data_IF_954546815621
#
_entry.id   IF_954546815621
#
_cell.length_a   1.000
_cell.length_b   1.000
_cell.length_c   1.000
_cell.angle_alpha   90.00
_cell.angle_beta   90.00
_cell.angle_gamma   90.00
#
_symmetry.space_group_name_H-M   'P 1'
#
loop_
_entity.id
_entity.type
_entity.pdbx_description
1 polymer ?
#
# COMPACT_ATOMS: atom_id res chain seq x y z
N UNK A 1 27.94 27.65 6.10
CA UNK A 1 26.52 26.74 6.46
C UNK A 1 26.12 26.68 4.58
N UNK A 2 25.41 25.78 4.16
CA UNK A 2 24.59 25.44 2.90
C UNK A 2 23.33 25.69 2.93
N UNK A 3 23.09 26.17 1.79
CA UNK A 3 21.86 26.65 1.37
C UNK A 3 21.48 26.56 -0.10
N UNK A 4 19.91 25.96 0.11
CA UNK A 4 19.33 25.80 -0.72
C UNK A 4 18.17 26.97 -1.15
N UNK A 5 17.83 27.16 -2.36
CA UNK A 5 16.49 27.64 -3.05
C UNK A 5 16.07 26.51 -3.35
N UNK A 6 14.27 26.63 -3.30
CA UNK A 6 13.59 25.73 -4.06
C UNK A 6 12.55 26.78 -5.05
N UNK A 7 12.71 26.41 -6.25
CA UNK A 7 11.79 26.62 -6.78
C UNK A 7 10.95 25.90 -7.89
N UNK A 8 9.58 26.31 -8.11
CA UNK A 8 8.75 25.54 -9.07
C UNK A 8 8.31 26.35 -10.41
N UNK A 9 8.36 25.38 -11.59
CA UNK A 9 7.68 25.67 -12.77
C UNK A 9 5.99 25.50 -12.80
N UNK A 10 5.38 24.45 -12.29
CA UNK A 10 4.07 24.60 -12.61
C UNK A 10 3.39 23.24 -11.15
N UNK A 11 4.30 23.60 -10.21
CA UNK A 11 3.51 22.49 -8.91
C UNK A 11 2.57 23.60 -8.31
N UNK A 12 1.28 23.25 -8.04
CA UNK A 12 0.54 24.24 -7.12
C UNK A 12 1.39 24.84 -5.78
N UNK A 13 0.87 25.56 -5.24
CA UNK A 13 1.47 26.28 -4.30
C UNK A 13 1.49 25.52 -3.08
N UNK A 14 0.27 24.80 -2.32
CA UNK A 14 -0.28 24.05 -1.33
C UNK A 14 0.78 22.96 -1.67
N UNK A 15 1.14 22.20 -3.07
CA UNK A 15 1.82 21.25 -3.00
C UNK A 15 3.70 21.71 -2.59
N UNK A 16 3.75 22.90 -3.10
CA UNK A 16 5.24 23.31 -3.34
C UNK A 16 5.67 23.85 -1.60
N UNK A 17 4.87 24.40 -0.70
CA UNK A 17 5.11 24.55 0.30
C UNK A 17 5.37 23.74 1.45
N UNK A 18 4.24 22.41 0.95
CA UNK A 18 4.98 21.13 1.57
C UNK A 18 6.20 20.62 1.45
N UNK A 19 6.80 20.56 0.02
CA UNK A 19 7.86 20.01 -0.27
C UNK A 19 8.98 21.10 0.45
N UNK A 20 8.63 22.79 0.55
CA UNK A 20 9.60 22.96 1.27
C UNK A 20 9.68 22.82 2.54
N UNK A 21 8.49 22.79 3.30
CA UNK A 21 8.98 21.85 4.45
C UNK A 21 9.44 20.69 5.11
N UNK A 22 9.38 19.94 3.62
CA UNK A 22 10.21 18.68 4.13
C UNK A 22 11.47 18.78 3.70
N UNK A 23 12.21 19.39 2.61
CA UNK A 23 13.03 19.86 2.46
C UNK A 23 13.73 20.35 3.79
N UNK A 24 12.89 21.47 4.37
CA UNK A 24 13.27 22.75 5.15
C UNK A 24 14.13 21.74 6.62
N UNK A 25 13.05 20.30 6.91
CA UNK A 25 13.49 19.57 7.77
C UNK A 25 14.58 18.75 7.24
N UNK A 26 15.37 18.22 6.48
CA UNK A 26 16.06 17.52 5.89
C UNK A 26 16.78 18.19 6.13
N UNK A 27 17.43 19.61 5.53
CA UNK A 27 18.34 20.60 6.03
C UNK A 27 19.13 20.89 7.40
N UNK A 28 17.82 21.12 8.13
CA UNK A 28 18.02 21.72 9.46
C UNK A 28 18.62 20.71 10.29
N UNK A 29 18.30 19.23 9.77
CA UNK A 29 19.00 18.27 11.12
C UNK A 29 20.18 17.79 10.52
N UNK A 30 20.69 18.83 9.16
CA UNK A 30 22.36 18.47 8.92
C UNK A 30 22.98 19.80 9.45
N UNK A 31 22.34 20.37 10.01
CA UNK A 31 23.13 22.46 10.06
C UNK A 31 22.84 23.13 8.68
N UNK A 32 21.99 22.72 8.13
CA UNK A 32 21.73 23.68 6.25
C UNK A 32 20.62 24.37 6.77
N UNK A 33 20.16 25.38 5.49
CA UNK A 33 19.14 26.10 5.77
C UNK A 33 18.28 26.27 4.28
N UNK A 34 16.69 26.04 4.63
CA UNK A 34 16.30 26.44 2.69
C UNK A 34 16.39 28.08 3.11
N UNK A 35 16.65 28.51 1.91
CA UNK A 35 16.60 30.12 2.35
C UNK A 35 16.75 30.78 0.44
N UNK A 36 16.63 32.14 0.37
CA UNK A 36 16.56 32.61 -1.14
C UNK A 36 18.15 32.96 -1.04
N UNK A 37 18.82 32.83 -2.29
CA UNK A 37 20.20 32.76 -2.54
C UNK A 37 21.09 31.63 -2.46
N UNK A 38 20.68 30.95 -2.13
CA UNK A 38 21.36 29.17 -2.25
C UNK A 38 21.70 28.32 -3.67
N UNK A 39 22.19 27.21 -3.32
CA UNK A 39 22.10 26.59 -4.33
C UNK A 39 20.62 26.17 -5.05
N UNK A 40 20.40 26.25 -6.25
CA UNK A 40 19.10 26.72 -6.90
C UNK A 40 18.30 25.50 -6.89
N UNK A 41 17.25 24.93 -6.94
CA UNK A 41 16.78 23.50 -7.30
C UNK A 41 15.34 23.93 -7.67
N UNK A 42 15.04 23.96 -9.51
CA UNK A 42 13.94 24.32 -9.91
C UNK A 42 12.81 22.87 -9.54
N UNK A 43 12.04 22.45 -9.03
CA UNK A 43 11.01 21.84 -9.79
C UNK A 43 9.97 21.45 -10.97
N UNK A 44 10.02 20.63 -11.42
CA UNK A 44 8.86 20.77 -12.91
C UNK A 44 8.39 19.29 -12.92
N UNK A 45 7.05 19.24 -13.02
CA UNK A 45 6.40 17.84 -13.00
C UNK A 45 5.67 18.17 -14.64
N UNK A 46 6.20 16.90 -15.56
CA UNK A 46 5.54 16.90 -16.93
C UNK A 46 5.07 15.73 -16.91
N UNK A 47 3.59 15.97 -16.95
CA UNK A 47 2.94 14.54 -17.16
C UNK A 47 3.02 13.84 -18.18
N UNK A 48 3.01 12.72 -18.22
CA UNK A 48 2.54 11.55 -18.85
C UNK A 48 2.16 11.98 -19.93
N UNK A 49 2.61 11.72 -21.23
CA UNK A 49 1.45 12.23 -22.39
C UNK A 49 0.56 11.39 -22.71
N UNK A 50 -0.94 11.93 -22.42
CA UNK A 50 -1.96 11.37 -23.22
C UNK A 50 -1.92 10.50 -24.77
N UNK A 51 -1.38 9.04 -24.14
CA UNK A 51 -1.04 8.38 -25.36
C UNK A 51 -1.18 7.18 -24.63
N UNK A 52 -2.40 6.19 -24.76
CA UNK A 52 -2.35 5.04 -25.00
C UNK A 52 -1.77 3.64 -24.65
N UNK A 53 -0.46 3.69 -23.79
CA UNK A 53 0.04 3.14 -23.36
C UNK A 53 0.08 2.95 -21.51
N UNK A 54 -0.92 1.95 -20.85
CA UNK A 54 -1.16 1.81 -19.62
C UNK A 54 -0.17 1.13 -19.04
N UNK A 55 0.95 0.92 -19.47
CA UNK A 55 2.10 0.64 -18.77
C UNK A 55 3.57 1.85 -19.07
N UNK A 56 2.90 3.24 -18.52
CA UNK A 56 4.08 4.25 -18.44
C UNK A 56 4.58 4.21 -17.38
N UNK A 57 5.78 3.86 -17.06
CA UNK A 57 6.42 3.63 -15.56
C UNK A 57 6.98 5.22 -15.05
N UNK A 58 6.59 5.33 -13.48
CA UNK A 58 7.03 6.67 -13.38
C UNK A 58 8.64 6.96 -13.75
N UNK A 59 9.14 7.94 -13.66
CA UNK A 59 10.61 8.47 -14.14
C UNK A 59 10.74 10.21 -13.71
N UNK A 60 11.94 9.73 -13.34
CA UNK A 60 12.52 11.62 -13.06
C UNK A 60 13.48 11.47 -13.60
N UNK A 61 14.26 12.85 -13.58
CA UNK A 61 15.68 13.59 -13.95
C UNK A 61 16.23 14.63 -13.22
N UNK A 62 17.19 14.82 -13.39
CA UNK A 62 17.86 15.74 -12.52
C UNK A 62 19.40 16.28 -13.01
N UNK A 63 18.77 17.48 -13.67
CA UNK A 63 20.17 17.76 -14.77
C UNK A 63 20.89 19.17 -14.32
N UNK A 64 21.90 19.47 -14.58
CA UNK A 64 22.46 21.03 -14.02
C UNK A 64 21.53 22.05 -14.98
N UNK A 65 20.88 23.27 -14.69
CA UNK A 65 20.38 24.05 -14.62
C UNK A 65 21.01 25.39 -16.10
N UNK A 66 22.03 25.22 -15.44
CA UNK A 66 22.60 25.96 -16.61
C UNK A 66 22.91 27.23 -16.00
N UNK A 67 22.71 27.02 -14.60
CA UNK A 67 23.11 28.38 -14.02
C UNK A 67 24.11 27.97 -12.46
N UNK A 68 24.07 26.73 -12.53
CA UNK A 68 24.86 26.60 -11.19
C UNK A 68 24.02 25.87 -10.40
N UNK A 69 22.82 25.22 -10.43
CA UNK A 69 21.70 24.87 -9.65
C UNK A 69 21.40 23.18 -10.66
N UNK A 70 20.37 23.22 -10.02
CA UNK A 70 19.66 21.97 -10.69
C UNK A 70 18.09 22.27 -10.92
N UNK A 71 17.72 21.34 -12.39
CA UNK A 71 16.35 21.01 -12.41
C UNK A 71 16.03 19.60 -12.43
N UNK A 72 14.69 19.57 -11.73
CA UNK A 72 14.18 18.38 -11.22
C UNK A 72 13.33 18.67 -12.20
N UNK A 73 13.02 17.42 -12.96
CA UNK A 73 11.71 17.37 -14.46
C UNK A 73 11.13 15.66 -13.57
N UNK A 74 10.18 15.95 -13.10
CA UNK A 74 9.15 14.52 -12.73
C UNK A 74 8.08 14.10 -13.27
N UNK A 75 7.32 13.11 -13.08
CA UNK A 75 5.99 12.43 -13.50
C UNK A 75 4.96 12.62 -13.09
N UNK A 76 5.24 13.31 -11.45
CA UNK A 76 3.95 13.24 -10.69
C UNK A 76 4.59 13.68 -9.35
N UNK A 77 3.50 14.65 -8.81
CA UNK A 77 3.96 15.11 -7.44
C UNK A 77 5.09 14.04 -6.33
N UNK A 78 4.04 12.15 -6.42
CA UNK A 78 4.94 11.33 -5.82
C UNK A 78 6.59 11.50 -6.08
N UNK A 79 6.98 11.46 -7.71
CA UNK A 79 8.04 11.24 -8.28
C UNK A 79 9.07 12.40 -7.63
N UNK A 80 8.48 13.17 -7.66
CA UNK A 80 9.09 14.63 -7.72
C UNK A 80 9.95 14.33 -6.13
N UNK A 81 8.82 14.04 -4.82
CA UNK A 81 9.47 13.56 -3.54
C UNK A 81 10.81 12.29 -4.01
N UNK A 82 10.39 11.42 -4.61
CA UNK A 82 11.29 10.67 -4.80
C UNK A 82 12.70 11.02 -5.49
N UNK A 83 12.91 11.56 -6.00
CA UNK A 83 13.52 12.53 -6.98
C UNK A 83 14.96 13.42 -5.88
N UNK A 84 13.91 14.44 -4.68
CA UNK A 84 14.33 14.92 -3.99
C UNK A 84 15.27 13.70 -3.36
N UNK A 85 14.31 12.82 -2.51
CA UNK A 85 15.13 11.86 -1.72
C UNK A 85 16.16 11.63 -2.27
N UNK A 86 16.44 11.02 -4.02
CA UNK A 86 17.58 10.41 -4.41
C UNK A 86 18.67 11.60 -5.07
N UNK A 87 18.18 13.15 -4.52
CA UNK A 87 19.82 14.02 -4.60
C UNK A 87 20.02 14.09 -3.44
N UNK A 88 19.46 14.12 -2.34
CA UNK A 88 19.93 14.58 -0.62
C UNK A 88 20.43 13.27 -0.56
N UNK A 89 20.02 12.18 -1.29
CA UNK A 89 20.89 10.64 -0.66
C UNK A 89 22.42 10.57 -1.59
N UNK A 90 22.30 11.33 -2.98
CA UNK A 90 23.79 11.04 -4.04
C UNK A 90 24.35 12.39 -3.71
N UNK A 91 23.82 13.31 -3.04
CA UNK A 91 25.08 13.72 -2.20
C UNK A 91 25.51 13.62 -1.02
N UNK A 92 26.48 14.55 -0.21
CA UNK A 92 26.89 14.20 0.71
C UNK A 92 26.75 15.53 2.33
N UNK A 93 26.31 15.67 3.16
CA UNK A 93 26.47 16.11 4.01
C UNK A 93 27.33 16.15 5.03
N UNK A 94 28.38 17.48 5.79
CA UNK A 94 29.35 17.19 6.30
C UNK A 94 29.18 17.88 7.69
N UNK A 95 29.65 17.35 8.86
CA UNK A 95 29.70 17.79 9.62
C UNK A 95 29.39 19.14 10.22
N UNK A 96 29.91 19.96 9.59
CA UNK A 96 29.69 21.55 9.77
C UNK A 96 28.64 21.71 9.18
N UNK A 97 27.59 21.84 8.93
CA UNK A 97 26.38 22.32 7.88
C UNK A 97 26.60 22.47 6.85
N UNK A 98 27.94 21.75 6.19
CA UNK A 98 28.05 21.49 4.10
C UNK A 98 27.25 20.60 3.97
N UNK A 99 27.08 20.75 2.19
CA UNK A 99 26.39 20.00 1.97
C UNK A 99 27.07 19.97 0.67
N UNK A 100 27.12 19.01 -0.36
CA UNK A 100 27.92 18.61 -1.58
C UNK A 100 26.99 18.36 -2.76
N UNK A 101 26.17 18.80 -3.56
CA UNK A 101 25.51 18.48 -4.26
C UNK A 101 25.91 16.83 -5.21
N UNK A 102 24.88 16.36 -5.87
CA UNK A 102 25.72 14.98 -6.53
C UNK A 102 26.11 15.56 -7.56
N UNK A 103 27.07 14.37 -8.25
CA UNK A 103 26.84 14.47 -9.58
C UNK A 103 26.25 14.16 -10.49
N UNK A 104 25.46 15.41 -11.31
CA UNK A 104 24.63 15.20 -12.77
C UNK A 104 25.26 14.93 -13.73
N UNK A 105 24.28 14.53 -14.72
CA UNK A 105 22.98 14.18 -14.81
C UNK A 105 22.53 12.80 -13.65
N UNK A 106 21.48 12.85 -13.28
CA UNK A 106 20.66 11.24 -12.44
C UNK A 106 19.44 11.18 -13.22
N UNK A 107 19.28 9.88 -13.96
CA UNK A 107 18.06 9.83 -15.26
C UNK A 107 17.50 7.97 -14.34
N UNK A 108 15.84 8.61 -13.43
CA UNK A 108 15.69 6.96 -13.37
C UNK A 108 14.51 7.01 -13.97
N UNK A 109 13.77 5.97 -14.15
CA UNK A 109 12.96 5.04 -14.91
C UNK A 109 12.28 3.73 -13.73
N UNK A 110 11.74 4.22 -12.80
CA UNK A 110 11.05 3.26 -11.99
C UNK A 110 10.41 1.61 -12.72
N UNK A 111 11.19 0.61 -12.22
CA UNK A 111 11.22 -0.90 -12.82
C UNK A 111 9.58 -1.43 -12.70
N UNK A 112 9.10 -0.57 -11.55
CA UNK A 112 7.77 -1.06 -10.95
C UNK A 112 6.89 -0.21 -11.01
N UNK A 113 5.88 0.24 -11.39
CA UNK A 113 4.07 0.84 -11.55
C UNK A 113 4.15 0.61 -10.17
N UNK A 114 3.56 -0.32 -9.02
CA UNK A 114 3.40 -0.45 -7.36
C UNK A 114 4.54 -0.15 -6.85
N UNK A 115 4.88 0.49 -5.89
CA UNK A 115 5.49 0.71 -5.13
C UNK A 115 5.27 0.88 -3.53
N UNK A 116 5.07 -0.27 -3.06
CA UNK A 116 4.09 -0.20 -1.90
C UNK A 116 4.85 -0.89 -0.47
N UNK A 117 4.59 -0.10 0.20
CA UNK A 117 4.97 -0.23 1.74
C UNK A 117 3.96 -1.15 2.47
N UNK A 118 3.61 -1.72 3.16
CA UNK A 118 2.63 -2.48 3.98
C UNK A 118 2.77 -2.05 5.59
N UNK A 119 2.12 -1.44 5.98
CA UNK A 119 2.32 -1.40 7.67
C UNK A 119 1.16 -2.20 8.51
N UNK A 120 1.69 -2.90 9.30
CA UNK A 120 0.59 -4.44 9.71
C UNK A 120 -0.01 -3.87 11.06
N UNK A 121 -1.04 -2.51 10.51
CA UNK A 121 -1.73 -1.69 11.42
C UNK A 121 -2.64 -2.77 12.50
N UNK A 122 -2.83 -4.25 12.01
CA UNK A 122 -3.62 -4.66 12.59
C UNK A 122 -2.98 -5.32 14.14
N UNK A 123 -1.62 -5.20 14.34
CA UNK A 123 -0.97 -5.95 15.54
C UNK A 123 -0.89 -5.02 16.27
N UNK A 124 -1.63 -4.09 16.92
CA UNK A 124 -1.56 -3.20 18.35
C UNK A 124 -0.21 -2.56 18.58
N UNK A 125 0.54 -2.61 17.52
CA UNK A 125 1.97 -1.92 17.28
C UNK A 125 1.76 -0.56 17.24
N UNK A 126 3.08 0.01 16.37
CA UNK A 126 3.54 1.78 16.26
C UNK A 126 2.32 2.07 15.63
N UNK A 127 1.74 1.46 14.80
CA UNK A 127 0.79 1.95 13.29
C UNK A 127 -0.52 1.97 13.84
N UNK A 128 -0.74 1.21 15.00
CA UNK A 128 -1.94 1.26 15.74
C UNK A 128 -2.42 2.30 16.49
N UNK A 129 -1.39 2.74 17.53
CA UNK A 129 -0.92 3.08 18.72
C UNK A 129 -0.64 4.56 18.87
N UNK A 130 0.41 4.76 18.05
CA UNK A 130 1.21 5.82 18.09
C UNK A 130 0.61 7.05 17.80
N UNK A 131 0.75 8.43 18.18
CA UNK A 131 0.46 9.98 17.77
C UNK A 131 0.69 9.48 16.23
N UNK A 132 -0.25 10.89 15.72
CA UNK A 132 -0.02 11.21 13.96
C UNK A 132 0.97 11.89 13.78
N UNK A 133 1.47 12.54 14.65
CA UNK A 133 2.97 13.30 14.69
C UNK A 133 4.10 12.59 14.48
N UNK A 134 4.06 11.25 15.08
CA UNK A 134 5.01 10.28 14.94
C UNK A 134 4.89 9.32 13.75
N UNK A 135 3.49 8.78 13.29
CA UNK A 135 3.40 8.20 11.92
C UNK A 135 3.76 9.05 10.53
N UNK A 136 3.45 10.77 10.63
CA UNK A 136 3.53 11.37 9.21
C UNK A 136 5.03 11.22 8.95
N UNK A 137 5.36 12.06 10.09
CA UNK A 137 7.16 11.59 9.19
C UNK A 137 7.77 10.63 8.51
N UNK A 138 6.99 9.60 8.97
CA UNK A 138 7.42 8.45 8.58
C UNK A 138 7.10 8.04 7.15
N UNK A 139 5.50 8.49 6.61
CA UNK A 139 4.88 8.65 5.78
C UNK A 139 5.79 9.38 4.56
N UNK A 140 6.26 10.47 5.18
CA UNK A 140 7.02 11.70 4.22
C UNK A 140 8.43 11.00 3.94
N UNK A 141 9.11 10.06 4.59
CA UNK A 141 10.18 9.99 4.48
C UNK A 141 9.68 8.62 3.56
N UNK A 142 8.84 7.97 3.53
CA UNK A 142 8.04 6.56 2.27
C UNK A 142 8.19 7.45 1.26
N UNK A 143 8.08 8.82 0.90
CA UNK A 143 7.66 9.32 0.04
C UNK A 143 9.48 9.13 -0.56
N UNK A 144 9.93 10.17 -0.27
CA UNK A 144 11.39 9.94 -0.44
C UNK A 144 12.14 9.36 -1.03
N UNK A 145 11.60 7.72 -0.50
CA UNK A 145 12.20 6.73 -0.75
C UNK A 145 11.47 6.43 -2.18
N UNK A 146 10.87 6.71 -2.71
CA UNK A 146 10.35 6.62 -3.70
C UNK A 146 8.72 5.24 -3.71
N UNK A 147 8.53 5.54 -2.82
CA UNK A 147 7.05 4.61 -1.76
C UNK A 147 5.82 5.12 -3.22
N UNK A 148 4.87 4.98 -3.63
CA UNK A 148 3.86 5.31 -4.07
C UNK A 148 2.52 4.70 -3.93
N UNK A 149 2.66 3.36 -2.70
CA UNK A 149 1.37 2.91 -2.74
C UNK A 149 1.92 3.01 -1.37
N UNK A 150 0.71 2.94 -0.13
CA UNK A 150 0.19 2.90 1.19
C UNK A 150 -0.65 1.79 1.48
N UNK A 151 -0.23 0.33 1.94
CA UNK A 151 -1.21 -0.57 2.78
C UNK A 151 -1.16 -0.52 3.90
N UNK A 152 -2.62 -0.54 4.07
CA UNK A 152 -2.83 -0.49 5.76
C UNK A 152 -4.54 -1.80 5.94
N UNK A 153 -4.18 -2.48 7.16
CA UNK A 153 -4.76 -3.55 7.31
C UNK A 153 -5.85 -2.98 8.29
N UNK A 154 -6.99 -3.40 8.36
CA UNK A 154 -7.95 -3.93 9.14
C UNK A 154 -8.52 -5.30 9.25
N UNK A 155 -8.07 -6.30 9.88
CA UNK A 155 -8.63 -7.57 10.27
C UNK A 155 -10.12 -7.85 10.85
N UNK A 156 -10.82 -8.52 10.49
CA UNK A 156 -12.07 -8.48 10.58
C UNK A 156 -12.14 -9.23 12.06
N UNK A 157 -11.49 -10.21 12.56
CA UNK A 157 -11.10 -10.83 13.54
C UNK A 157 -10.97 -10.24 15.22
N UNK A 158 -11.02 -9.35 14.85
CA UNK A 158 -10.70 -8.12 15.83
C UNK A 158 -11.97 -7.36 16.61
N UNK A 159 -13.26 -7.90 16.14
CA UNK A 159 -14.20 -7.06 15.86
C UNK A 159 -15.20 -8.17 15.89
N UNK A 160 -16.37 -7.58 16.23
CA UNK A 160 -17.88 -8.23 16.23
C UNK A 160 -18.41 -7.64 15.17
N UNK A 161 -18.35 -6.58 14.63
CA UNK A 161 -18.69 -5.84 13.22
C UNK A 161 -17.80 -4.58 13.12
N UNK A 162 -17.85 -4.28 11.79
CA UNK A 162 -17.51 -3.24 11.38
C UNK A 162 -17.96 -1.71 11.45
N UNK A 163 -19.81 -2.42 11.93
CA UNK A 163 -20.24 -1.07 11.94
C UNK A 163 -19.85 -0.64 13.94
N UNK A 164 -19.43 -1.69 14.54
CA UNK A 164 -18.94 -1.02 16.32
C UNK A 164 -17.86 -0.37 16.20
N UNK A 165 -18.45 0.69 17.65
CA UNK A 165 -17.65 1.86 17.50
C UNK A 165 -15.61 1.93 17.39
N UNK A 166 -15.55 0.19 17.84
CA UNK A 166 -13.73 -0.13 18.30
C UNK A 166 -13.19 0.11 16.46
N UNK A 167 -14.42 -0.27 15.48
CA UNK A 167 -13.86 -0.41 14.26
C UNK A 167 -13.87 0.52 13.72
N UNK A 168 -15.07 1.13 13.77
CA UNK A 168 -15.15 2.63 13.32
C UNK A 168 -13.70 3.63 13.52
N UNK A 169 -13.64 3.30 15.39
CA UNK A 169 -12.64 4.17 15.27
C UNK A 169 -10.97 4.20 15.08
N UNK A 170 -11.28 2.53 14.76
CA UNK A 170 -9.75 2.10 14.11
C UNK A 170 -10.33 2.88 12.45
N UNK A 171 -10.91 2.41 12.12
CA UNK A 171 -10.54 3.07 10.39
C UNK A 171 -11.25 4.35 10.54
N UNK A 172 -11.34 5.56 11.62
CA UNK A 172 -10.95 6.67 11.38
C UNK A 172 -9.53 6.89 11.41
N UNK A 173 -8.38 6.00 12.19
CA UNK A 173 -7.10 6.31 12.31
C UNK A 173 -6.43 6.25 11.09
N UNK A 174 -7.00 4.58 10.33
CA UNK A 174 -6.20 4.32 8.86
C UNK A 174 -6.60 5.35 7.81
N UNK A 175 -7.86 6.00 7.54
CA UNK A 175 -8.44 6.94 6.79
C UNK A 175 -7.69 8.63 6.93
N UNK A 176 -6.96 8.81 8.45
CA UNK A 176 -6.31 9.78 8.46
C UNK A 176 -4.49 9.83 8.10
N UNK A 177 -4.11 8.13 8.14
CA UNK A 177 -2.82 8.05 7.62
C UNK A 177 -2.58 7.98 5.86
N UNK A 178 -4.10 7.88 5.48
CA UNK A 178 -4.08 7.71 4.03
C UNK A 178 -4.28 9.41 3.61
N UNK A 179 -5.17 9.73 4.30
CA UNK A 179 -5.08 11.20 3.98
C UNK A 179 -3.74 12.11 4.00
N UNK A 180 -2.66 11.51 4.92
CA UNK A 180 -1.70 12.26 5.10
C UNK A 180 -0.91 11.55 3.91
N UNK A 181 -0.78 10.34 3.40
CA UNK A 181 0.03 9.59 2.64
C UNK A 181 -0.62 10.30 0.91
N UNK A 182 -1.63 10.75 0.64
CA UNK A 182 -2.34 11.27 -0.07
C UNK A 182 -1.51 12.95 -0.97
N UNK A 183 -1.52 13.59 0.57
CA UNK A 183 -0.34 14.73 0.38
C UNK A 183 0.62 14.39 -0.19
N UNK A 184 1.07 13.83 -0.29
CA UNK A 184 2.49 13.19 -1.13
C UNK A 184 2.18 12.78 -2.45
N UNK A 185 1.17 12.25 -2.71
CA UNK A 185 1.00 11.50 -3.53
C UNK A 185 0.56 9.93 -3.79
N UNK A 186 1.13 9.79 -2.39
CA UNK A 186 1.03 7.88 -2.43
C UNK A 186 -0.24 7.61 -2.01
N UNK A 187 -0.49 6.67 -3.35
CA UNK A 187 -2.00 6.09 -3.23
C UNK A 187 -2.18 5.23 -2.05
N UNK A 188 -3.65 5.37 -1.32
CA UNK A 188 -3.84 4.44 -0.61
C UNK A 188 -4.47 2.80 -1.61
N UNK A 189 -4.06 1.88 -0.36
CA UNK A 189 -4.51 0.64 -0.39
C UNK A 189 -4.61 -0.66 0.77
N UNK A 190 -5.67 -1.16 0.79
CA UNK A 190 -6.41 -2.13 1.57
C UNK A 190 -5.68 -3.60 1.70
N UNK A 191 -5.65 -3.98 2.67
CA UNK A 191 -5.44 -5.41 2.56
C UNK A 191 -7.33 -6.59 2.77
N UNK A 192 -7.35 -7.23 2.30
CA UNK A 192 -9.04 -7.23 1.86
C UNK A 192 -8.83 -9.38 1.89
N UNK A 193 -8.84 -9.80 3.21
CA UNK A 193 -9.11 -11.17 3.46
C UNK A 193 -10.13 -11.81 3.02
N UNK A 194 -9.68 -13.04 2.44
CA UNK A 194 -10.80 -13.64 1.93
C UNK A 194 -11.79 -14.15 2.02
N UNK A 195 -11.68 -14.91 3.56
CA UNK A 195 -13.06 -15.66 4.24
C UNK A 195 -12.50 -15.64 5.68
N UNK A 196 -12.19 -14.92 6.32
CA UNK A 196 -11.82 -14.49 7.41
C UNK A 196 -13.03 -14.07 8.41
N UNK A 197 -13.72 -14.04 9.09
CA UNK A 197 -15.18 -13.50 9.60
C UNK A 197 -14.67 -12.95 10.67
N UNK A 198 -15.56 -12.13 11.28
CA UNK A 198 -15.66 -11.55 12.92
C UNK A 198 -15.48 -12.24 13.89
N UNK A 199 -14.92 -11.49 15.22
CA UNK A 199 -14.58 -12.28 16.01
C UNK A 199 -15.48 -13.49 16.58
N UNK A 200 -16.92 -12.99 16.77
CA UNK A 200 -18.31 -14.07 17.09
C UNK A 200 -18.46 -14.65 16.19
N UNK A 201 -18.25 -14.70 15.17
CA UNK A 201 -18.73 -15.83 14.24
C UNK A 201 -19.16 -16.79 14.24
N UNK A 202 -20.45 -17.82 13.68
CA UNK A 202 -20.77 -18.98 14.30
C UNK A 202 -19.84 -19.74 14.23
N UNK A 203 -19.75 -21.07 15.16
CA UNK A 203 -18.72 -22.29 14.76
C UNK A 203 -19.29 -23.23 13.93
N UNK A 204 -20.80 -22.99 13.12
CA UNK A 204 -21.79 -23.82 12.60
C UNK A 204 -20.99 -23.50 11.05
N UNK A 205 -20.39 -22.19 10.94
CA UNK A 205 -19.78 -22.05 9.93
C UNK A 205 -17.90 -22.16 9.46
N UNK A 206 -17.39 -22.42 10.97
CA UNK A 206 -16.51 -22.82 10.85
C UNK A 206 -15.42 -23.42 9.32
N UNK A 207 -14.23 -22.59 9.08
CA UNK A 207 -13.46 -23.08 8.35
C UNK A 207 -12.89 -25.02 9.27
N UNK A 208 -12.20 -26.07 8.59
CA UNK A 208 -11.59 -27.18 9.23
C UNK A 208 -10.36 -26.61 9.51
N UNK A 209 -9.61 -27.13 10.45
CA UNK A 209 -8.43 -26.65 11.33
C UNK A 209 -7.49 -27.55 10.48
N UNK A 210 -7.62 -28.75 10.06
CA UNK A 210 -7.22 -29.59 10.75
C UNK A 210 -5.57 -30.32 9.66
N UNK A 211 -5.36 -29.17 8.79
CA UNK A 211 -4.16 -28.95 7.93
C UNK A 211 -3.65 -28.07 7.62
N UNK A 212 -3.47 -26.93 8.91
CA UNK A 212 -2.80 -25.85 8.80
C UNK A 212 -1.39 -25.31 9.13
N UNK A 213 -0.49 -26.95 9.80
CA UNK A 213 0.29 -27.33 10.07
C UNK A 213 0.94 -26.55 11.67
N UNK A 214 2.27 -26.61 11.47
CA UNK A 214 3.24 -26.45 12.45
C UNK A 214 2.83 -25.08 13.10
N UNK A 215 2.99 -24.02 12.51
CA UNK A 215 2.83 -23.03 12.48
C UNK A 215 1.55 -21.97 13.22
N UNK A 216 0.71 -22.87 13.30
CA UNK A 216 -0.79 -22.34 14.26
C UNK A 216 -0.80 -23.68 15.11
N UNK A 217 0.18 -23.11 15.98
CA UNK A 217 0.45 -23.65 17.16
C UNK A 217 -1.25 -23.21 18.22
N UNK A 218 -1.27 -23.49 19.52
CA UNK A 218 -2.58 -23.13 20.30
C UNK A 218 -2.67 -21.55 20.70
N UNK A 219 -1.44 -20.88 20.48
CA UNK A 219 -1.51 -19.53 20.98
C UNK A 219 -2.05 -18.89 19.72
N UNK A 220 -2.25 -19.10 18.53
CA UNK A 220 -3.01 -18.68 17.68
C UNK A 220 -3.96 -18.89 17.28
N UNK A 221 -4.69 -20.35 17.96
CA UNK A 221 -6.35 -20.72 18.01
C UNK A 221 -7.39 -20.10 17.68
N UNK A 222 -7.08 -19.24 18.94
CA UNK A 222 -8.05 -18.03 19.02
C UNK A 222 -8.53 -16.79 18.60
N UNK A 223 -7.45 -16.85 17.38
CA UNK A 223 -7.73 -15.82 16.22
C UNK A 223 -7.97 -15.94 14.82
N UNK A 224 -8.60 -17.89 15.07
CA UNK A 224 -9.02 -18.44 13.83
C UNK A 224 -10.08 -18.16 13.64
N UNK A 225 -10.29 -17.29 12.66
CA UNK A 225 -11.81 -16.65 12.17
C UNK A 225 -12.16 -17.25 11.02
N UNK A 226 -11.65 -17.96 10.34
CA UNK A 226 -12.06 -18.69 8.98
C UNK A 226 -13.28 -19.30 8.94
N UNK A 227 -14.12 -19.28 7.67
CA UNK A 227 -15.35 -19.60 7.86
C UNK A 227 -14.94 -20.25 6.44
N UNK A 228 -15.53 -21.21 6.05
CA UNK A 228 -16.19 -22.33 4.86
C UNK A 228 -17.15 -22.07 3.82
N UNK A 229 -16.74 -20.94 3.13
CA UNK A 229 -17.96 -20.68 1.79
C UNK A 229 -18.79 -21.84 1.43
N UNK A 230 -18.56 -23.00 1.75
CA UNK A 230 -19.99 -24.24 1.19
C UNK A 230 -20.29 -24.54 2.41
N UNK A 231 -20.40 -23.85 3.65
CA UNK A 231 -21.10 -24.30 4.62
C UNK A 231 -22.31 -23.27 4.72
N UNK A 232 -23.64 -23.86 5.00
CA UNK A 232 -24.92 -23.14 5.20
C UNK A 232 -24.69 -21.88 5.73
N UNK A 233 -24.58 -20.86 5.21
CA UNK A 233 -24.56 -19.19 5.58
C UNK A 233 -23.20 -18.86 6.05
N UNK A 234 -22.16 -19.79 5.52
CA UNK A 234 -20.49 -19.30 5.30
C UNK A 234 -20.67 -18.00 4.24
N UNK A 235 -21.01 -18.45 3.17
CA UNK A 235 -20.96 -17.60 2.65
C UNK A 235 -21.64 -16.13 2.61
N UNK A 236 -22.70 -16.32 3.04
CA UNK A 236 -23.54 -15.15 3.29
C UNK A 236 -23.12 -14.00 4.16
N UNK A 237 -22.06 -15.14 5.26
CA UNK A 237 -21.25 -14.03 6.11
C UNK A 237 -20.25 -13.17 5.67
N UNK A 238 -19.17 -13.94 4.43
CA UNK A 238 -18.33 -13.56 4.60
C UNK A 238 -18.62 -12.43 3.68
N UNK A 239 -19.85 -12.60 2.95
CA UNK A 239 -20.65 -11.20 2.03
C UNK A 239 -20.43 -9.87 3.09
N UNK A 240 -21.29 -10.61 4.17
CA UNK A 240 -21.40 -9.67 5.13
C UNK A 240 -20.58 -8.82 5.42
N UNK A 241 -18.73 -9.55 6.26
CA UNK A 241 -17.96 -9.20 6.64
C UNK A 241 -17.33 -8.16 4.97
N UNK A 242 -17.26 -8.75 4.06
CA UNK A 242 -17.05 -7.44 2.87
C UNK A 242 -17.61 -6.41 2.24
N UNK A 243 -18.71 -6.62 2.85
CA UNK A 243 -19.94 -5.83 2.23
C UNK A 243 -20.05 -4.58 3.54
N UNK A 244 -19.61 -4.56 4.89
CA UNK A 244 -19.27 -3.68 6.03
C UNK A 244 -18.09 -2.85 5.90
N UNK A 245 -16.69 -3.96 4.91
CA UNK A 245 -15.62 -3.38 5.29
C UNK A 245 -15.57 -2.48 3.97
N UNK A 246 -16.13 -2.84 2.92
CA UNK A 246 -16.16 -1.39 1.39
C UNK A 246 -17.25 -0.55 2.01
N UNK A 247 -18.33 -0.72 3.12
CA UNK A 247 -18.90 0.46 3.21
C UNK A 247 -18.10 1.46 4.11
N UNK A 248 -17.40 0.99 5.07
CA UNK A 248 -16.37 1.38 5.82
C UNK A 248 -15.54 2.36 5.39
N UNK A 249 -14.90 1.84 4.20
CA UNK A 249 -13.85 3.10 3.30
C UNK A 249 -14.46 3.34 2.17
N UNK A 250 -15.52 3.49 1.82
CA UNK A 250 -16.37 4.26 0.79
C UNK A 250 -15.85 5.44 0.40
N UNK A 251 -15.85 6.27 1.30
CA UNK A 251 -15.01 7.65 1.44
C UNK A 251 -13.66 7.67 0.76
N UNK A 252 -12.81 6.68 0.75
CA UNK A 252 -11.50 6.84 0.96
C UNK A 252 -11.16 6.30 -1.24
N UNK A 253 -10.40 7.53 -1.80
CA UNK A 253 -10.37 6.91 -2.96
C UNK A 253 -8.99 5.66 -3.22
N UNK A 254 -9.47 4.22 -2.76
CA UNK A 254 -8.89 3.33 -2.88
C UNK A 254 -8.46 2.64 -3.73
N UNK A 255 -7.20 2.74 -3.97
CA UNK A 255 -6.55 2.71 -5.83
C UNK A 255 -6.65 0.57 -6.08
N UNK A 256 -5.93 0.29 -4.69
CA UNK A 256 -5.40 -1.09 -4.80
C UNK A 256 -6.36 -1.70 -3.59
N UNK A 257 -6.64 -3.23 -3.45
CA UNK A 257 -7.15 -3.87 -3.01
C UNK A 257 -6.19 -4.96 -2.93
N UNK A 258 -5.41 -5.74 -1.78
CA UNK A 258 -4.44 -6.87 -1.70
C UNK A 258 -5.72 -7.91 -1.45
N UNK A 259 -5.88 -8.90 -1.90
CA UNK A 259 -6.73 -10.05 -2.08
C UNK A 259 -5.81 -11.13 -1.35
N UNK A 260 -5.76 -11.20 -0.27
CA UNK A 260 -4.82 -12.39 0.83
C UNK A 260 -5.90 -12.93 1.17
N UNK A 261 -5.70 -14.68 1.65
CA UNK A 261 -5.70 -15.89 2.42
C UNK A 261 -5.17 -15.35 3.83
N UNK A 262 -4.62 -14.75 4.09
CA UNK A 262 -4.08 -14.90 5.12
C UNK A 262 -3.23 -15.38 6.17
N UNK A 263 -2.83 -15.90 7.03
CA UNK A 263 -1.54 -16.82 7.86
C UNK A 263 -2.10 -18.33 7.79
N UNK A 264 -3.48 -17.99 7.76
CA UNK A 264 -4.66 -19.46 8.05
C UNK A 264 -4.76 -20.08 6.72
N UNK A 265 -4.26 -19.04 6.03
CA UNK A 265 -4.54 -20.31 4.40
C UNK A 265 -5.86 -20.96 4.28
N UNK A 266 -7.19 -19.99 4.25
CA UNK A 266 -8.33 -20.54 4.28
C UNK A 266 -9.33 -21.55 4.56
N UNK A 267 -9.45 -22.52 3.85
CA UNK A 267 -10.49 -24.00 4.35
C UNK A 267 -9.59 -25.16 3.80
N UNK A 268 -9.67 -26.24 4.42
CA UNK A 268 -9.52 -27.27 4.36
C UNK A 268 -10.09 -28.51 3.81
N UNK A 269 -11.58 -28.26 3.68
CA UNK A 269 -12.95 -28.70 3.69
C UNK A 269 -12.39 -29.69 2.09
N UNK A 270 -13.35 -30.93 1.79
CA UNK A 270 -13.23 -31.36 0.63
C UNK A 270 -13.10 -30.70 -0.76
N UNK A 271 -14.38 -30.05 -0.54
CA UNK A 271 -15.04 -28.81 -1.46
C UNK A 271 -13.94 -27.36 -1.92
N UNK A 272 -13.50 -27.37 -0.62
CA UNK A 272 -13.28 -25.96 -0.42
C UNK A 272 -11.14 -26.25 -1.19
N UNK A 273 -10.44 -27.22 -0.77
CA UNK A 273 -9.07 -28.43 -0.99
C UNK A 273 -8.70 -28.34 -2.34
N UNK A 274 -7.79 -27.84 -2.66
CA UNK A 274 -7.08 -26.97 -2.41
C UNK A 274 -7.63 -25.30 -2.70
N UNK A 275 -7.39 -24.85 -1.63
CA UNK A 275 -7.75 -23.34 -1.37
C UNK A 275 -7.62 -22.24 -2.47
N UNK A 276 -6.01 -22.11 -2.58
CA UNK A 276 -5.71 -21.18 -4.12
C UNK A 276 -6.70 -21.50 -5.23
N UNK A 277 -6.99 -22.93 -5.42
CA UNK A 277 -7.70 -23.15 -7.01
C UNK A 277 -9.37 -23.35 -6.53
N UNK A 278 -9.69 -23.31 -5.28
CA UNK A 278 -11.28 -23.67 -5.02
C UNK A 278 -12.02 -22.35 -4.21
N UNK A 279 -11.80 -22.52 -3.24
CA UNK A 279 -12.34 -21.48 -2.00
C UNK A 279 -11.99 -20.27 -2.25
N UNK A 280 -11.03 -20.43 -2.60
CA UNK A 280 -10.46 -18.52 -2.66
C UNK A 280 -10.75 -18.09 -3.97
N UNK A 281 -10.84 -19.12 -4.97
CA UNK A 281 -11.78 -18.59 -6.30
C UNK A 281 -13.30 -18.09 -6.08
N UNK A 282 -13.33 -19.11 -5.62
CA UNK A 282 -15.01 -18.83 -5.00
C UNK A 282 -15.35 -17.67 -4.10
N UNK A 283 -14.90 -17.48 -3.54
CA UNK A 283 -15.25 -16.42 -2.17
C UNK A 283 -14.66 -14.82 -3.50
N UNK A 284 -14.13 -14.95 -4.02
CA UNK A 284 -13.54 -13.78 -4.89
C UNK A 284 -14.96 -13.38 -5.97
N UNK A 285 -15.11 -14.66 -7.09
CA UNK A 285 -15.98 -14.07 -7.73
C UNK A 285 -18.02 -14.25 -7.25
N UNK A 286 -17.58 -14.47 -6.12
CA UNK A 286 -19.24 -14.74 -5.18
C UNK A 286 -19.59 -13.44 -4.17
N UNK A 287 -18.59 -12.90 -3.89
CA UNK A 287 -18.18 -11.64 -2.67
C UNK A 287 -17.52 -11.42 -3.37
N UNK A 288 -15.99 -10.44 -3.63
CA UNK A 288 -15.21 -9.72 -3.35
C UNK A 288 -15.71 -8.87 -5.18
N UNK A 289 -15.98 -9.39 -6.17
CA UNK A 289 -15.71 -8.79 -7.42
C UNK A 289 -17.14 -8.09 -7.44
N UNK A 290 -18.46 -8.47 -7.13
CA UNK A 290 -19.82 -7.86 -7.24
C UNK A 290 -19.43 -6.70 -6.24
N UNK A 291 -19.02 -6.75 -5.07
CA UNK A 291 -19.14 -5.63 -4.30
C UNK A 291 -18.30 -4.65 -4.39
N UNK A 292 -16.39 -5.10 -5.16
CA UNK A 292 -15.34 -4.23 -5.53
C UNK A 292 -15.96 -3.47 -6.82
N UNK A 293 -16.84 -3.52 -7.67
CA UNK A 293 -17.35 -3.15 -8.96
C UNK A 293 -18.42 -2.13 -8.21
N UNK A 294 -19.36 -2.45 -7.24
CA UNK A 294 -20.08 -1.42 -6.41
C UNK A 294 -19.56 -0.78 -5.98
N UNK A 295 -18.71 -0.11 -4.81
CA UNK A 295 -18.42 0.34 -3.76
C UNK A 295 -16.79 0.94 -4.84
N UNK A 296 -16.05 0.84 -5.65
CA UNK A 296 -14.82 0.94 -5.96
C UNK A 296 -14.82 0.57 -7.14
N UNK A 297 -15.26 0.75 -8.45
CA UNK A 297 -15.23 0.07 -9.81
C UNK A 297 -13.86 0.34 -10.79
N UNK A 298 -13.18 1.40 -9.99
CA UNK A 298 -11.93 1.82 -10.70
C UNK A 298 -10.64 1.03 -9.81
N UNK A 299 -10.75 0.45 -8.75
CA UNK A 299 -9.52 0.23 -8.32
C UNK A 299 -9.23 -1.01 -8.38
N UNK A 300 -7.87 -1.40 -8.64
CA UNK A 300 -7.11 -2.72 -9.23
C UNK A 300 -6.78 -3.75 -8.03
N UNK A 301 -6.79 -5.31 -8.17
CA UNK A 301 -6.72 -6.33 -7.71
C UNK A 301 -5.35 -6.48 -7.51
N UNK A 302 -4.25 -6.37 -6.07
CA UNK A 302 -3.34 -7.00 -6.08
C UNK A 302 -3.69 -8.34 -5.67
N UNK A 303 -3.01 -9.60 -5.80
CA UNK A 303 -3.45 -10.50 -5.47
C UNK A 303 -2.33 -11.64 -5.11
N UNK A 304 -2.50 -11.27 -3.59
CA UNK A 304 -1.17 -12.12 -2.16
C UNK A 304 -1.15 -13.69 -2.58
N UNK A 305 0.00 -14.47 -2.88
CA UNK A 305 0.33 -15.74 -2.25
C UNK A 305 0.84 -16.04 -1.26
N UNK A 306 0.91 -15.51 -0.19
CA UNK A 306 1.26 -15.43 0.88
C UNK A 306 0.27 -16.60 1.90
N UNK A 307 1.55 -17.67 2.11
CA UNK A 307 1.21 -19.05 2.50
C UNK A 307 0.50 -19.85 1.49
N UNK A 308 0.34 -19.85 0.96
CA UNK A 308 0.04 -21.42 -0.11
C UNK A 308 0.47 -21.97 -0.16
N UNK A 309 1.87 -22.06 -0.18
CA UNK A 309 2.57 -23.07 -0.75
C UNK A 309 3.03 -23.76 0.79
N UNK A 310 2.63 -23.14 2.20
CA UNK A 310 3.23 -23.68 3.09
C UNK A 310 2.19 -24.60 3.93
N UNK A 311 1.13 -24.58 3.52
CA UNK A 311 -0.14 -25.48 3.77
C UNK A 311 -0.15 -26.87 2.61
N UNK A 312 -0.03 -26.19 1.43
CA UNK A 312 -0.34 -27.71 0.24
C UNK A 312 0.43 -27.06 -0.62
N UNK A 313 1.65 -28.00 -0.86
CA UNK A 313 2.51 -27.98 -2.15
C UNK A 313 2.26 -27.43 -3.47
N UNK A 314 3.02 -26.26 -4.33
CA UNK A 314 2.37 -26.26 -5.54
C UNK A 314 0.82 -25.50 -5.49
N UNK A 315 0.35 -24.93 -4.23
CA UNK A 315 -0.81 -23.84 -4.31
C UNK A 315 -0.49 -22.43 -5.24
N UNK A 316 0.19 -21.86 -5.11
CA UNK A 316 0.98 -20.84 -5.46
C UNK A 316 1.33 -21.30 -7.31
N UNK A 317 1.74 -21.69 -7.29
CA UNK A 317 2.00 -22.43 -8.65
C UNK A 317 0.69 -22.68 -9.60
N UNK A 318 -0.32 -22.98 -8.65
CA UNK A 318 -1.78 -24.03 -9.42
C UNK A 318 -2.37 -22.50 -9.49
N UNK A 319 -2.42 -21.81 -9.15
CA UNK A 319 -3.46 -20.68 -8.72
C UNK A 319 -2.85 -19.65 -9.93
N UNK A 320 -1.35 -19.44 -10.40
CA UNK A 320 -0.75 -18.79 -11.82
C UNK A 320 -1.45 -19.53 -12.64
N UNK A 321 -0.80 -20.93 -12.73
CA UNK A 321 -1.39 -21.08 -13.65
C UNK A 321 -3.31 -20.98 -14.25
N UNK A 322 -4.00 -21.10 -13.20
CA UNK A 322 -5.64 -20.27 -13.37
C UNK A 322 -5.78 -19.36 -14.03
N UNK A 323 -4.82 -18.10 -13.49
CA UNK A 323 -5.02 -17.15 -13.48
C UNK A 323 -4.55 -16.97 -14.92
N UNK A 324 -3.42 -17.47 -15.43
CA UNK A 324 -2.64 -17.43 -16.86
C UNK A 324 -3.08 -17.78 -18.17
N UNK A 325 -4.58 -18.44 -17.80
CA UNK A 325 -5.29 -19.23 -18.62
C UNK A 325 -6.36 -18.35 -19.45
N UNK A 326 -6.15 -17.40 -19.11
CA UNK A 326 -7.69 -16.24 -19.35
C UNK A 326 -8.58 -16.75 -18.74
N UNK A 327 -9.16 -17.53 -17.78
CA UNK A 327 -10.20 -17.11 -17.35
C UNK A 327 -10.63 -16.73 -16.32
N UNK A 328 -9.50 -15.85 -15.60
CA UNK A 328 -9.83 -15.48 -14.83
C UNK A 328 -8.80 -13.79 -14.71
N UNK A 329 -9.59 -13.49 -15.51
CA UNK A 329 -8.34 -11.55 -16.42
C UNK A 329 -8.51 -10.54 -14.93
N UNK A 330 -9.03 -10.72 -13.43
CA UNK A 330 -9.25 -10.02 -12.70
C UNK A 330 -7.98 -9.66 -12.04
N UNK A 331 -7.14 -10.20 -11.79
CA UNK A 331 -5.64 -10.08 -11.51
C UNK A 331 -5.27 -9.16 -12.47
N UNK A 332 -4.61 -7.98 -12.13
CA UNK A 332 -3.69 -7.22 -12.76
C UNK A 332 -2.03 -6.98 -12.51
N UNK A 333 -2.64 -7.19 -10.81
CA UNK A 333 -0.90 -7.74 -9.92
C UNK A 333 -1.02 -8.74 -9.31
N UNK A 334 0.18 -8.90 -8.81
CA UNK A 334 0.46 -10.20 -8.23
C UNK A 334 2.09 -9.82 -7.28
N UNK A 335 1.53 -9.88 -5.83
CA UNK A 335 2.43 -10.10 -4.79
C UNK A 335 3.06 -11.90 -4.20
N UNK A 336 3.98 -11.56 -5.01
CA UNK A 336 4.55 -12.98 -4.75
C UNK A 336 5.10 -13.39 -3.36
N UNK A 337 5.03 -14.18 -2.27
CA UNK A 337 5.68 -14.48 -1.21
C UNK A 337 6.42 -15.32 -1.12
N UNK A 338 7.35 -15.91 -1.26
CA UNK A 338 8.35 -16.66 -1.39
C UNK A 338 9.08 -17.47 0.21
#
# INVERSE_FOLDING_TARGET
MFTLTLKSANIPEKDIARIKKTVGRILEHRGCALCDGGYSVTLDIVPRGVGGAENKKDRYSIIEDGKGGALVTASDLCTVYAALGRFFMSGSFDFRGGFVPPTLPIEHEQKSSVRGMYLASHFYNFWHVAPMEDVMPFIEDLALWGCNTLMLCLAPQHYRSFKSPEAIEMADRLKKIFACAAEFGIAPALILFSNTGFLDRSEDIAAPWDMRGEYITANYAELHKEICPNLPGGMEEIRRCHREFFELFSDVPVKYFAYWAYDEGGCTCDVCSRWSENGFIKVYEESVKPLLSEYFPDAKLILSTWHFDRHLRDEGKRLYEKISSGKYPWAEYVMAVY
#
